data_IF_791391134559
#
_entry.id   IF_791391134559
#
_cell.length_a   1.000
_cell.length_b   1.000
_cell.length_c   1.000
_cell.angle_alpha   90.00
_cell.angle_beta   90.00
_cell.angle_gamma   90.00
#
_symmetry.space_group_name_H-M   'P 1'
#
loop_
_entity.id
_entity.type
_entity.pdbx_description
1 polymer ?
#
# COMPACT_ATOMS: atom_id res chain seq x y z
N UNK A 1 20.38 23.74 -69.68
CA UNK A 1 19.39 24.32 -69.95
C UNK A 1 19.21 24.41 -68.37
N UNK A 2 18.83 26.20 -68.23
CA UNK A 2 18.13 26.81 -66.96
C UNK A 2 18.29 25.81 -65.71
N UNK A 3 18.57 26.64 -64.28
CA UNK A 3 18.10 28.46 -64.45
C UNK A 3 18.25 28.33 -62.67
N UNK A 4 18.95 29.94 -62.26
CA UNK A 4 18.86 29.73 -60.91
C UNK A 4 17.88 29.97 -60.30
N UNK A 5 17.92 29.84 -58.74
CA UNK A 5 16.82 30.43 -57.47
C UNK A 5 17.41 30.98 -56.69
N UNK A 6 17.66 31.43 -56.33
CA UNK A 6 18.29 32.72 -55.11
C UNK A 6 16.87 32.29 -53.92
N UNK A 7 17.08 32.25 -52.78
CA UNK A 7 17.02 32.60 -51.55
C UNK A 7 17.40 32.90 -50.30
N UNK A 8 17.88 34.25 -50.35
CA UNK A 8 18.27 35.07 -49.54
C UNK A 8 17.58 34.93 -47.64
N UNK A 9 17.93 34.39 -46.75
CA UNK A 9 18.44 35.60 -45.76
C UNK A 9 17.60 36.65 -45.23
N UNK A 10 16.36 36.14 -44.17
CA UNK A 10 15.83 37.21 -43.64
C UNK A 10 15.78 37.12 -41.87
N UNK A 11 16.95 37.94 -41.01
CA UNK A 11 17.14 38.32 -40.07
C UNK A 11 16.01 38.93 -39.33
N UNK A 12 15.03 38.65 -38.18
CA UNK A 12 14.57 39.42 -37.38
C UNK A 12 14.43 38.74 -35.73
N UNK A 13 15.10 39.23 -35.10
CA UNK A 13 15.40 40.35 -34.06
C UNK A 13 14.01 40.06 -33.14
N UNK A 14 14.15 40.03 -32.08
CA UNK A 14 13.48 40.16 -30.55
C UNK A 14 14.19 40.98 -30.12
N UNK A 15 13.72 41.70 -29.45
CA UNK A 15 13.78 42.83 -28.40
C UNK A 15 13.59 42.68 -27.37
N UNK A 16 14.61 42.67 -26.15
CA UNK A 16 14.86 43.04 -24.98
C UNK A 16 13.73 44.31 -24.61
N UNK A 17 12.41 44.26 -23.56
CA UNK A 17 12.86 45.62 -22.58
C UNK A 17 12.51 45.24 -21.33
N UNK A 18 12.81 45.95 -20.31
CA UNK A 18 13.60 45.70 -19.02
C UNK A 18 11.86 46.85 -18.56
N UNK A 19 11.42 46.68 -17.63
CA UNK A 19 10.69 47.58 -16.41
C UNK A 19 10.40 47.25 -15.01
N UNK A 20 10.93 47.75 -14.13
CA UNK A 20 11.53 47.63 -12.89
C UNK A 20 10.09 48.54 -11.68
N UNK A 21 9.72 47.77 -11.45
CA UNK A 21 8.95 48.92 -10.10
C UNK A 21 8.40 47.97 -8.53
N UNK A 22 9.62 48.62 -8.03
CA UNK A 22 9.27 48.66 -6.67
C UNK A 22 8.45 49.66 -6.06
N UNK A 23 6.97 49.49 -5.20
CA UNK A 23 7.00 49.68 -3.72
C UNK A 23 6.07 49.19 -3.37
N UNK A 24 6.41 48.48 -2.17
CA UNK A 24 6.69 49.22 -0.38
C UNK A 24 4.77 49.24 0.05
N UNK A 25 4.75 49.09 1.65
CA UNK A 25 4.27 49.22 2.65
C UNK A 25 2.70 49.37 2.19
N UNK A 26 1.85 48.46 3.25
CA UNK A 26 1.14 49.18 4.65
C UNK A 26 0.83 47.96 6.00
N UNK A 27 1.59 48.23 7.40
CA UNK A 27 1.55 47.59 7.90
C UNK A 27 0.35 47.99 8.99
N UNK A 28 -0.48 47.27 9.29
CA UNK A 28 -1.64 47.82 10.35
C UNK A 28 -1.64 46.70 11.50
N UNK A 29 -1.38 47.94 12.52
CA UNK A 29 -1.12 47.59 14.23
C UNK A 29 -1.83 46.61 14.46
N UNK A 30 -1.97 45.31 15.23
CA UNK A 30 -2.22 45.00 16.61
C UNK A 30 -2.61 46.07 17.57
N UNK A 31 -3.84 46.21 18.14
CA UNK A 31 -4.16 46.69 19.63
C UNK A 31 -5.27 45.75 20.13
N UNK A 32 -4.28 45.41 21.47
CA UNK A 32 -4.84 44.24 22.08
C UNK A 32 -5.82 45.03 22.69
N UNK A 33 -7.20 44.45 23.34
CA UNK A 33 -7.47 45.09 24.75
C UNK A 33 -7.68 43.38 25.05
N UNK A 34 -7.56 43.72 27.28
CA UNK A 34 -7.66 42.35 27.99
C UNK A 34 -8.79 42.72 28.43
N UNK A 35 -9.76 41.93 28.96
CA UNK A 35 -10.67 41.28 29.29
C UNK A 35 -11.33 42.57 30.78
N UNK A 36 -12.52 41.82 31.57
CA UNK A 36 -13.01 41.53 32.38
C UNK A 36 -13.86 40.09 32.32
N UNK A 37 -14.04 39.64 33.58
CA UNK A 37 -14.70 38.80 34.18
C UNK A 37 -15.87 39.49 35.24
N UNK A 38 -17.19 38.91 34.56
CA UNK A 38 -18.15 39.12 36.22
C UNK A 38 -18.78 38.10 35.93
N UNK A 39 -19.00 37.18 37.30
CA UNK A 39 -19.94 36.32 37.63
C UNK A 39 -21.45 36.96 38.34
N UNK A 40 -22.12 35.83 37.74
CA UNK A 40 -23.15 36.09 38.79
C UNK A 40 -24.48 34.56 38.52
N UNK A 41 -24.46 33.57 39.45
CA UNK A 41 -25.21 33.26 40.48
C UNK A 41 -26.52 32.62 39.84
N UNK A 42 -26.25 31.14 40.32
CA UNK A 42 -27.49 29.78 40.82
C UNK A 42 -28.60 30.55 41.17
N UNK A 43 -29.93 30.16 40.84
CA UNK A 43 -31.39 30.03 41.47
C UNK A 43 -32.01 28.71 40.78
N UNK A 44 -32.21 28.06 41.57
CA UNK A 44 -32.97 26.50 41.64
C UNK A 44 -33.79 27.05 42.07
N UNK A 45 -35.28 26.53 41.29
CA UNK A 45 -36.60 25.92 41.49
C UNK A 45 -37.66 26.15 41.20
N UNK A 46 -38.26 25.02 40.85
CA UNK A 46 -40.05 25.12 40.97
C UNK A 46 -40.77 24.72 39.48
N UNK A 47 -41.25 23.56 39.53
CA UNK A 47 -41.98 22.89 38.28
C UNK A 47 -43.32 23.88 38.44
N UNK A 48 -44.00 24.23 37.38
CA UNK A 48 -45.13 23.30 36.62
C UNK A 48 -45.41 23.30 35.27
N UNK A 49 -46.66 22.55 35.40
CA UNK A 49 -46.49 21.65 34.00
C UNK A 49 -48.08 22.13 32.79
N UNK A 50 -47.86 22.88 32.11
CA UNK A 50 -48.42 23.08 30.98
C UNK A 50 -48.43 22.49 29.98
N UNK A 51 -49.56 22.07 29.21
CA UNK A 51 -50.21 21.61 28.08
C UNK A 51 -50.37 22.92 26.90
N UNK A 52 -49.64 22.62 25.99
CA UNK A 52 -50.32 23.37 24.93
C UNK A 52 -49.99 22.93 23.56
N UNK A 53 -50.54 22.13 22.57
CA UNK A 53 -50.18 21.85 21.39
C UNK A 53 -49.86 22.63 20.38
N UNK A 54 -49.28 22.25 19.57
CA UNK A 54 -49.50 22.75 18.09
C UNK A 54 -47.88 23.57 17.80
N UNK A 55 -47.29 23.07 16.93
CA UNK A 55 -46.73 23.40 15.94
C UNK A 55 -45.95 22.51 15.15
N UNK A 56 -45.68 21.50 13.97
CA UNK A 56 -44.79 20.90 13.70
C UNK A 56 -43.76 22.03 12.80
N UNK A 57 -42.91 22.25 12.97
CA UNK A 57 -41.98 22.99 12.64
C UNK A 57 -41.15 22.09 11.75
N UNK A 58 -41.15 21.95 10.51
CA UNK A 58 -39.97 21.11 9.41
C UNK A 58 -38.68 21.49 10.11
N UNK A 59 -37.74 20.58 10.93
CA UNK A 59 -36.76 20.90 11.40
C UNK A 59 -35.60 20.35 10.23
N UNK A 60 -35.52 21.34 9.52
CA UNK A 60 -34.01 21.85 8.80
C UNK A 60 -33.27 20.74 9.39
N UNK A 61 -33.11 19.41 8.87
CA UNK A 61 -31.47 18.67 9.34
C UNK A 61 -30.53 19.26 8.86
N UNK A 62 -29.78 20.43 10.02
CA UNK A 62 -28.57 21.16 9.74
C UNK A 62 -27.88 19.42 10.22
N UNK A 63 -27.43 18.67 8.75
CA UNK A 63 -26.55 18.06 9.05
C UNK A 63 -25.22 18.61 9.40
N UNK A 64 -24.29 18.13 11.13
CA UNK A 64 -23.57 18.77 10.85
C UNK A 64 -22.30 18.15 10.29
N UNK A 65 -21.56 19.25 9.53
CA UNK A 65 -20.30 19.16 8.77
C UNK A 65 -18.95 18.46 9.41
N UNK A 66 -19.27 17.50 10.44
CA UNK A 66 -18.13 17.15 11.48
C UNK A 66 -18.14 15.83 10.95
N UNK A 67 -16.84 16.02 10.34
CA UNK A 67 -15.57 14.63 9.85
C UNK A 67 -16.22 13.99 9.24
N UNK A 68 -16.86 13.78 8.00
CA UNK A 68 -17.15 12.85 6.87
C UNK A 68 -15.73 11.48 6.88
N UNK A 69 -15.08 12.23 7.10
CA UNK A 69 -13.36 11.82 6.70
C UNK A 69 -13.15 11.13 8.11
N UNK A 70 -13.60 11.09 9.65
CA UNK A 70 -13.29 10.97 10.47
C UNK A 70 -12.37 9.84 11.26
N UNK A 71 -11.65 9.14 10.16
CA UNK A 71 -10.97 8.51 10.71
C UNK A 71 -9.74 9.02 9.50
N UNK A 72 -8.04 9.59 10.18
CA UNK A 72 -7.16 9.60 9.65
C UNK A 72 -6.59 8.11 8.66
N UNK A 73 -6.24 8.44 7.68
CA UNK A 73 -5.80 7.10 6.96
C UNK A 73 -4.40 6.68 7.63
N UNK A 74 -4.52 5.85 8.48
CA UNK A 74 -3.40 5.02 9.06
C UNK A 74 -2.20 4.94 8.73
N UNK A 75 -2.30 4.67 6.96
CA UNK A 75 -1.31 4.53 6.53
C UNK A 75 -1.27 6.27 5.43
N UNK A 76 0.02 6.37 5.55
CA UNK A 76 -0.03 7.55 4.25
C UNK A 76 0.60 7.13 3.02
N UNK A 77 0.14 7.64 1.86
CA UNK A 77 0.79 7.04 1.00
C UNK A 77 2.12 7.69 0.63
N UNK A 78 2.87 6.52 0.13
CA UNK A 78 4.40 6.81 -0.10
C UNK A 78 4.84 5.79 -1.62
N UNK A 79 5.94 5.83 -1.65
CA UNK A 79 6.29 5.01 -3.30
C UNK A 79 6.52 3.57 -2.80
N UNK A 80 6.50 3.21 -1.92
CA UNK A 80 6.31 1.85 -1.27
C UNK A 80 4.77 0.77 -1.50
N UNK A 81 3.92 1.77 -0.62
CA UNK A 81 2.45 1.39 -0.50
C UNK A 81 1.69 1.54 -0.90
N UNK A 82 1.40 2.03 -2.39
CA UNK A 82 0.13 2.89 -3.06
C UNK A 82 -0.43 1.72 -2.94
N UNK A 83 -0.44 0.25 -3.07
CA UNK A 83 -1.83 -0.46 -3.40
C UNK A 83 -2.20 -0.69 -1.92
N UNK A 84 -1.08 -1.13 -0.85
CA UNK A 84 -1.79 -0.69 0.70
C UNK A 84 -3.24 0.38 1.01
N UNK A 85 -2.27 1.51 0.73
CA UNK A 85 -2.64 2.61 0.91
C UNK A 85 -4.30 2.56 -0.10
N UNK A 86 -4.80 2.34 -1.34
CA UNK A 86 -5.73 2.10 -2.02
C UNK A 86 -6.58 1.06 -1.89
N UNK A 87 -5.94 0.14 -1.08
CA UNK A 87 -7.02 -0.80 -0.30
C UNK A 87 -7.48 -0.38 0.75
N UNK A 88 -6.64 0.68 1.67
CA UNK A 88 -7.31 1.34 2.54
C UNK A 88 -8.24 2.56 2.78
N UNK A 89 -7.79 3.20 1.62
CA UNK A 89 -8.52 4.64 0.92
C UNK A 89 -9.94 4.38 0.49
N UNK A 90 -9.83 3.03 -0.67
CA UNK A 90 -11.08 2.94 -1.34
C UNK A 90 -12.27 2.80 -0.70
N UNK A 91 -12.59 2.06 0.40
CA UNK A 91 -13.73 1.34 1.29
C UNK A 91 -13.79 2.82 2.06
N UNK A 92 -13.26 3.60 2.43
CA UNK A 92 -13.46 4.90 3.28
C UNK A 92 -14.26 5.81 2.13
N UNK A 93 -13.72 6.40 0.80
CA UNK A 93 -14.56 6.82 0.17
C UNK A 93 -15.92 6.69 -0.41
N UNK A 94 -15.68 4.57 -0.45
CA UNK A 94 -17.06 4.44 -0.77
C UNK A 94 -18.17 4.44 0.41
N UNK A 95 -17.99 4.43 1.37
CA UNK A 95 -18.62 4.39 2.85
C UNK A 95 -18.87 5.70 3.05
N UNK A 96 -18.34 6.64 2.36
CA UNK A 96 -19.09 7.91 2.41
C UNK A 96 -19.89 8.80 1.06
N UNK A 97 -20.06 7.20 -0.10
CA UNK A 97 -20.46 7.87 -0.84
C UNK A 97 -19.74 8.82 -2.06
N UNK A 98 -18.62 8.86 -2.06
CA UNK A 98 -17.98 9.39 -2.85
C UNK A 98 -17.30 8.98 -3.77
N UNK A 99 -17.42 7.79 -4.25
CA UNK A 99 -16.82 7.46 -5.41
C UNK A 99 -17.22 7.91 -6.68
N UNK A 100 -18.20 8.52 -6.87
CA UNK A 100 -18.15 9.24 -7.84
C UNK A 100 -17.37 10.74 -8.31
N UNK A 101 -16.99 11.42 -7.75
CA UNK A 101 -16.19 12.30 -7.67
C UNK A 101 -14.97 11.69 -8.22
N UNK A 102 -14.42 11.00 -7.40
CA UNK A 102 -13.00 10.28 -8.29
C UNK A 102 -12.83 9.74 -9.72
N UNK A 103 -14.48 9.02 -10.18
CA UNK A 103 -14.21 8.34 -11.24
C UNK A 103 -14.66 9.30 -12.52
N UNK A 104 -15.45 10.37 -11.65
CA UNK A 104 -16.11 11.63 -12.63
C UNK A 104 -17.85 11.69 -12.83
N UNK A 105 -18.12 10.32 -12.17
CA UNK A 105 -19.43 9.73 -12.37
C UNK A 105 -20.51 10.66 -12.26
N UNK A 106 -20.30 11.38 -11.04
CA UNK A 106 -20.55 12.42 -11.07
C UNK A 106 -20.35 13.50 -11.51
N UNK A 107 -20.72 13.97 -12.41
CA UNK A 107 -20.20 15.63 -13.36
C UNK A 107 -20.35 16.60 -12.60
N UNK A 108 -19.98 17.71 -12.34
CA UNK A 108 -19.66 19.12 -12.16
C UNK A 108 -21.53 19.37 -13.02
N UNK A 109 -22.19 19.92 -12.18
CA UNK A 109 -23.23 21.11 -12.62
C UNK A 109 -22.71 22.24 -12.84
N UNK A 110 -23.27 23.04 -14.27
CA UNK A 110 -23.33 24.38 -14.39
C UNK A 110 -23.61 24.86 -13.21
N UNK A 111 -22.67 26.05 -13.05
CA UNK A 111 -22.80 27.08 -11.96
C UNK A 111 -23.91 28.13 -12.25
N UNK A 112 -24.92 28.39 -13.17
CA UNK A 112 -25.55 28.65 -13.25
C UNK A 112 -26.86 28.52 -14.33
N UNK A 113 -28.02 28.61 -13.40
CA UNK A 113 -29.07 27.92 -14.24
C UNK A 113 -30.10 29.41 -14.76
N UNK A 114 -30.62 29.32 -15.92
CA UNK A 114 -31.68 30.30 -16.04
C UNK A 114 -32.94 30.16 -15.81
N UNK A 115 -33.44 30.68 -15.12
CA UNK A 115 -34.67 30.74 -14.74
C UNK A 115 -35.77 31.21 -15.13
N UNK A 116 -36.67 30.72 -15.88
CA UNK A 116 -38.14 31.64 -16.32
C UNK A 116 -39.46 32.11 -15.14
N UNK A 117 -38.95 33.43 -15.73
CA UNK A 117 -40.28 33.84 -14.29
C UNK A 117 -41.08 34.14 -15.10
N UNK A 118 -42.54 33.30 -14.81
CA UNK A 118 -43.96 33.37 -15.54
C UNK A 118 -44.71 34.48 -15.80
N UNK A 119 -44.17 35.74 -15.73
CA UNK A 119 -44.44 37.05 -15.91
C UNK A 119 -43.91 38.21 -16.46
N UNK A 120 -42.50 38.02 -16.69
CA UNK A 120 -41.75 38.66 -17.75
C UNK A 120 -41.08 37.46 -18.42
N UNK A 121 -40.62 38.36 -19.75
CA UNK A 121 -40.06 37.69 -21.24
C UNK A 121 -38.34 38.33 -20.71
N UNK A 122 -38.15 38.09 -19.10
CA UNK A 122 -36.39 38.35 -19.05
C UNK A 122 -35.87 37.02 -17.97
N UNK A 123 -35.21 36.66 -19.15
CA UNK A 123 -33.74 35.66 -18.75
C UNK A 123 -32.85 35.97 -17.08
N UNK A 124 -33.36 35.79 -16.29
CA UNK A 124 -32.59 35.83 -15.00
C UNK A 124 -31.44 34.30 -14.87
N UNK A 125 -30.56 34.64 -14.12
CA UNK A 125 -29.53 34.33 -13.97
C UNK A 125 -29.61 33.74 -13.02
N UNK A 126 -29.81 32.70 -12.86
CA UNK A 126 -29.85 32.50 -10.84
C UNK A 126 -28.22 31.03 -10.55
N UNK A 127 -28.15 31.21 -9.73
CA UNK A 127 -26.63 30.39 -9.11
C UNK A 127 -27.57 29.38 -9.32
N UNK A 128 -26.33 28.15 -9.16
CA UNK A 128 -26.92 26.45 -8.81
C UNK A 128 -26.35 26.02 -7.65
N UNK A 129 -27.43 25.77 -6.32
CA UNK A 129 -26.93 25.46 -5.14
C UNK A 129 -26.53 23.93 -5.45
N UNK A 130 -26.75 23.18 -6.30
CA UNK A 130 -26.25 21.92 -6.75
C UNK A 130 -24.28 21.86 -7.65
N UNK A 131 -24.64 22.67 -7.66
CA UNK A 131 -23.04 23.29 -8.41
C UNK A 131 -21.79 23.84 -7.00
N UNK A 132 -22.20 24.69 -5.89
CA UNK A 132 -21.78 24.92 -5.04
C UNK A 132 -22.10 23.59 -4.02
N UNK A 133 -22.73 22.77 -3.57
CA UNK A 133 -22.75 21.44 -3.05
C UNK A 133 -21.56 20.57 -3.40
N UNK A 134 -21.47 20.65 -5.27
CA UNK A 134 -20.50 19.79 -5.71
C UNK A 134 -19.44 19.76 -5.19
N UNK A 135 -18.78 21.05 -5.39
CA UNK A 135 -17.65 21.96 -5.21
C UNK A 135 -17.25 21.32 -3.82
N UNK A 136 -17.80 21.90 -2.98
CA UNK A 136 -17.85 21.73 -1.35
C UNK A 136 -17.54 20.13 -0.97
N UNK A 137 -18.05 19.26 -2.04
CA UNK A 137 -17.55 18.12 -1.91
C UNK A 137 -16.74 17.33 -2.24
N UNK A 138 -16.28 18.15 -3.44
CA UNK A 138 -15.25 17.80 -4.02
C UNK A 138 -13.80 18.41 -3.84
N UNK A 139 -13.57 19.44 -2.71
CA UNK A 139 -12.38 19.73 -2.24
C UNK A 139 -12.42 19.80 -0.92
N UNK A 140 -13.54 18.90 -0.38
CA UNK A 140 -13.36 18.23 1.14
C UNK A 140 -12.34 16.92 0.37
N UNK A 141 -13.10 16.58 -0.27
CA UNK A 141 -12.47 14.72 -0.60
C UNK A 141 -10.89 15.67 -1.04
N UNK A 142 -10.59 16.37 -1.83
CA UNK A 142 -9.86 16.66 -2.22
C UNK A 142 -8.35 17.08 -1.51
N UNK A 143 -8.52 17.91 -0.21
CA UNK A 143 -7.97 18.30 0.69
C UNK A 143 -7.71 16.85 1.83
N UNK A 144 -8.38 16.19 2.28
CA UNK A 144 -8.19 14.55 2.36
C UNK A 144 -7.04 13.91 1.73
N UNK A 145 -7.60 13.75 0.53
CA UNK A 145 -6.33 12.79 -0.43
C UNK A 145 -4.84 13.09 -0.05
N UNK A 146 -4.98 14.93 -0.19
CA UNK A 146 -3.50 15.35 -0.22
C UNK A 146 -3.55 15.11 1.96
N UNK A 147 -4.02 15.15 2.78
CA UNK A 147 -3.45 14.61 3.86
C UNK A 147 -3.50 13.16 3.96
N UNK A 148 -3.78 12.70 3.04
CA UNK A 148 -3.53 11.14 3.21
C UNK A 148 -2.60 10.65 2.49
N UNK A 149 -1.54 11.13 2.08
CA UNK A 149 0.00 10.97 1.25
C UNK A 149 1.13 11.79 2.44
N UNK A 150 2.15 11.43 2.31
CA UNK A 150 3.36 12.11 2.48
C UNK A 150 3.57 13.55 2.01
N UNK A 151 4.46 14.03 2.15
CA UNK A 151 4.91 15.30 1.92
C UNK A 151 5.73 15.32 0.12
N UNK A 152 6.63 14.66 0.44
CA UNK A 152 7.04 14.14 -0.77
C UNK A 152 6.11 13.85 -2.17
N UNK A 153 5.75 12.68 -1.84
CA UNK A 153 4.30 12.34 -2.78
C UNK A 153 3.23 13.62 -2.89
N UNK A 154 3.35 13.96 -2.25
CA UNK A 154 2.12 15.26 -2.39
C UNK A 154 3.19 16.17 -3.39
N UNK A 155 3.79 16.75 -2.91
CA UNK A 155 4.66 17.88 -4.03
C UNK A 155 4.93 17.15 -4.96
N UNK A 156 4.96 15.70 -5.54
CA UNK A 156 4.94 15.44 -7.03
C UNK A 156 3.54 15.62 -7.81
N UNK A 157 2.42 15.77 -7.61
CA UNK A 157 1.37 15.64 -7.85
C UNK A 157 0.31 16.81 -7.22
N UNK A 158 1.12 17.63 -6.70
CA UNK A 158 0.36 19.20 -6.44
C UNK A 158 -0.01 19.41 -7.83
N UNK A 159 -1.27 20.38 -7.61
CA UNK A 159 -1.69 21.12 -8.96
C UNK A 159 -2.80 20.92 -9.42
N UNK A 160 -2.99 19.71 -8.98
CA UNK A 160 -4.69 19.16 -9.21
C UNK A 160 -5.87 19.84 -8.77
N UNK A 161 -6.81 20.46 -9.82
CA UNK A 161 -7.85 20.98 -8.64
C UNK A 161 -8.94 20.38 -8.19
N UNK A 162 -9.22 19.15 -9.37
CA UNK A 162 -10.20 18.67 -8.64
C UNK A 162 -9.83 16.96 -8.18
N UNK A 163 -10.97 16.39 -7.51
CA UNK A 163 -10.31 15.20 -6.31
C UNK A 163 -10.15 13.79 -7.91
N UNK A 164 -10.98 14.26 -8.68
CA UNK A 164 -10.47 13.48 -10.23
C UNK A 164 -9.56 13.39 -10.86
N UNK A 165 -9.26 14.29 -10.61
CA UNK A 165 -7.60 14.90 -11.70
C UNK A 165 -6.56 14.18 -10.52
N UNK A 166 -6.07 14.44 -9.59
CA UNK A 166 -5.45 14.26 -8.45
C UNK A 166 -5.68 12.33 -8.24
N UNK A 167 -6.83 11.44 -8.46
CA UNK A 167 -6.71 10.52 -8.15
C UNK A 167 -6.31 9.67 -9.43
N UNK A 168 -6.19 10.56 -10.63
CA UNK A 168 -5.86 10.33 -11.90
C UNK A 168 -4.31 10.21 -12.15
N UNK A 169 -3.61 11.30 -11.36
CA UNK A 169 -2.68 11.78 -11.47
C UNK A 169 -0.82 10.36 -10.50
N UNK A 170 -2.51 10.07 -9.41
CA UNK A 170 -1.36 9.30 -8.60
C UNK A 170 -1.85 7.87 -9.29
N UNK A 171 -2.85 7.63 -9.82
CA UNK A 171 -3.41 6.16 -10.75
C UNK A 171 -1.87 6.45 -12.00
N UNK A 172 -1.93 7.28 -12.29
CA UNK A 172 -0.50 7.32 -13.37
C UNK A 172 0.80 7.15 -12.87
N UNK A 173 1.09 8.07 -11.73
CA UNK A 173 2.29 7.91 -10.88
C UNK A 173 2.73 6.47 -10.45
N UNK A 174 1.55 5.89 -10.01
CA UNK A 174 2.25 4.67 -9.63
C UNK A 174 1.84 3.61 -9.95
N UNK A 175 1.42 3.51 -11.26
CA UNK A 175 1.09 2.74 -12.26
C UNK A 175 1.78 2.02 -13.32
N UNK A 176 2.63 2.94 -13.64
CA UNK A 176 4.30 2.91 -13.85
C UNK A 176 5.41 2.00 -13.06
N UNK A 177 5.31 2.50 -11.96
CA UNK A 177 6.17 1.79 -10.70
C UNK A 177 5.37 0.56 -10.53
N UNK A 178 3.80 0.57 -10.28
CA UNK A 178 3.29 -0.82 -9.95
C UNK A 178 3.83 -2.12 -11.03
N UNK A 179 3.70 -1.56 -12.39
CA UNK A 179 4.33 -2.64 -13.63
C UNK A 179 5.97 -3.04 -13.41
N UNK A 180 6.89 -1.85 -13.16
CA UNK A 180 8.16 -2.43 -12.66
C UNK A 180 8.40 -3.04 -11.47
N UNK A 181 7.33 -3.16 -10.61
CA UNK A 181 7.60 -3.81 -9.11
C UNK A 181 7.06 -5.03 -9.36
N UNK A 182 5.68 -5.53 -10.15
CA UNK A 182 5.26 -6.42 -10.60
C UNK A 182 6.77 -7.34 -11.15
N UNK A 183 7.30 -6.72 -12.06
CA UNK A 183 7.98 -7.81 -12.60
C UNK A 183 9.57 -7.98 -12.05
N UNK A 184 9.50 -7.27 -10.71
CA UNK A 184 10.91 -7.01 -9.88
C UNK A 184 10.46 -8.36 -8.76
N UNK A 185 9.40 -8.18 -8.56
CA UNK A 185 8.61 -9.14 -7.48
C UNK A 185 8.74 -10.45 -8.29
N UNK A 186 8.33 -10.80 -9.17
CA UNK A 186 8.12 -11.96 -10.01
C UNK A 186 9.42 -12.47 -10.16
N UNK A 187 10.25 -11.91 -10.48
CA UNK A 187 11.99 -12.24 -10.83
C UNK A 187 12.15 -12.21 -9.37
N UNK A 188 12.41 -11.92 -8.17
CA UNK A 188 13.11 -12.39 -7.01
C UNK A 188 12.07 -13.34 -6.21
N UNK A 189 10.88 -13.89 -7.24
CA UNK A 189 10.30 -14.84 -6.48
C UNK A 189 10.47 -16.22 -7.01
N UNK A 190 10.79 -16.07 -8.41
CA UNK A 190 11.57 -17.07 -9.18
C UNK A 190 13.25 -17.65 -8.73
N UNK A 191 13.56 -16.37 -8.82
CA UNK A 191 14.97 -16.71 -8.02
C UNK A 191 15.22 -16.98 -7.13
N UNK A 192 14.17 -17.36 -5.61
CA UNK A 192 14.22 -17.30 -4.56
C UNK A 192 14.67 -18.92 -4.24
N UNK A 193 15.53 -18.81 -3.60
CA UNK A 193 16.36 -20.13 -2.97
C UNK A 193 16.41 -20.25 -1.34
N UNK A 194 16.82 -21.07 -0.65
CA UNK A 194 16.53 -21.42 0.95
C UNK A 194 18.37 -21.10 0.48
N UNK A 195 19.46 -21.55 0.25
CA UNK A 195 20.78 -21.09 -0.31
C UNK A 195 21.56 -21.06 1.46
N UNK A 196 21.20 -22.04 2.29
CA UNK A 196 21.77 -22.31 3.50
C UNK A 196 20.54 -21.22 4.49
N UNK A 197 19.69 -20.46 4.66
CA UNK A 197 19.06 -19.39 4.93
C UNK A 197 18.21 -20.62 5.87
N UNK A 198 18.13 -20.65 6.94
CA UNK A 198 17.24 -21.32 8.26
C UNK A 198 15.11 -20.95 7.40
N UNK A 199 15.34 -22.78 7.63
CA UNK A 199 13.93 -22.68 6.45
C UNK A 199 12.72 -21.26 7.33
N UNK A 200 12.58 -21.22 8.44
CA UNK A 200 11.92 -20.31 8.89
C UNK A 200 11.67 -18.58 7.99
N UNK A 201 13.07 -18.15 7.57
CA UNK A 201 13.31 -17.00 7.37
C UNK A 201 13.42 -17.28 5.74
N UNK A 202 13.32 -18.31 4.96
CA UNK A 202 12.85 -18.77 3.66
C UNK A 202 11.57 -18.58 3.18
N UNK A 203 10.66 -19.07 4.23
CA UNK A 203 9.37 -19.16 4.65
C UNK A 203 8.74 -18.15 4.60
N UNK A 204 9.09 -17.31 5.51
CA UNK A 204 8.67 -15.45 5.44
C UNK A 204 9.17 -15.05 4.44
N UNK A 205 10.51 -15.12 3.36
CA UNK A 205 10.73 -14.45 2.31
C UNK A 205 9.49 -14.87 1.28
N UNK A 206 9.56 -16.33 1.04
CA UNK A 206 8.85 -16.16 0.01
C UNK A 206 7.29 -16.05 0.32
N UNK A 207 6.61 -16.21 1.21
CA UNK A 207 5.22 -15.73 1.52
C UNK A 207 5.16 -13.70 1.22
N UNK A 208 6.18 -13.14 2.25
CA UNK A 208 6.52 -11.57 1.52
C UNK A 208 6.74 -11.35 0.51
N UNK A 209 6.72 -12.11 -0.67
CA UNK A 209 7.22 -11.75 -2.04
C UNK A 209 5.84 -12.07 -2.98
N UNK A 210 4.61 -13.29 -2.35
CA UNK A 210 3.81 -13.80 -2.51
C UNK A 210 2.76 -12.93 -2.02
N UNK A 211 2.84 -11.93 -1.03
CA UNK A 211 1.60 -10.77 -0.06
C UNK A 211 2.38 -9.47 -1.31
N UNK A 212 3.37 -8.84 -1.48
CA UNK A 212 3.79 -7.94 -2.15
C UNK A 212 3.13 -8.04 -3.52
N UNK A 213 3.23 -9.35 -4.54
CA UNK A 213 2.39 -9.62 -5.83
C UNK A 213 1.08 -9.38 -5.37
N UNK A 214 0.22 -9.67 -4.84
CA UNK A 214 -0.79 -9.86 -4.13
C UNK A 214 -1.44 -8.22 -3.64
N UNK A 215 -0.59 -7.27 -3.16
CA UNK A 215 -0.35 -6.25 -2.87
C UNK A 215 -0.56 -5.47 -4.67
N UNK A 216 0.86 -5.57 -5.44
CA UNK A 216 0.16 -5.37 -6.65
C UNK A 216 -0.56 -5.70 -7.51
N UNK A 217 -1.73 -6.09 -7.25
CA UNK A 217 -2.77 -6.46 -8.23
C UNK A 217 -2.50 -7.73 -8.70
N UNK A 218 -1.41 -8.65 -8.44
CA UNK A 218 -1.31 -9.91 -9.44
C UNK A 218 -0.91 -11.07 -8.02
N UNK A 219 -2.00 -11.17 -7.30
CA UNK A 219 -2.17 -12.06 -6.55
C UNK A 219 -1.57 -13.64 -6.94
N UNK A 220 -0.94 -14.60 -6.17
CA UNK A 220 -0.24 -15.57 -6.27
C UNK A 220 -1.21 -16.45 -6.08
N UNK A 221 -1.57 -17.71 -7.05
CA UNK A 221 -2.29 -18.92 -6.04
C UNK A 221 -1.45 -19.74 -5.45
N UNK A 222 -1.95 -20.30 -4.44
CA UNK A 222 -1.47 -20.98 -3.89
C UNK A 222 -0.56 -22.05 -4.46
N UNK A 223 -1.08 -22.47 -5.28
CA UNK A 223 0.00 -23.83 -5.90
C UNK A 223 1.07 -23.56 -6.38
N UNK A 224 0.92 -22.45 -6.99
CA UNK A 224 2.10 -21.33 -7.45
C UNK A 224 2.62 -21.33 -6.66
N UNK A 225 2.90 -20.88 -5.55
CA UNK A 225 3.49 -20.30 -4.16
C UNK A 225 4.34 -21.79 -3.27
N UNK A 226 3.53 -22.97 -3.48
CA UNK A 226 3.52 -23.80 -2.83
C UNK A 226 5.05 -24.68 -3.56
N UNK A 227 4.87 -24.95 -5.51
CA UNK A 227 5.72 -25.02 -6.23
C UNK A 227 7.00 -24.63 -5.89
N UNK A 228 6.66 -23.37 -5.94
CA UNK A 228 7.71 -22.19 -6.14
C UNK A 228 9.03 -22.55 -4.94
N UNK A 229 8.48 -22.89 -3.61
CA UNK A 229 8.66 -23.10 -2.58
C UNK A 229 9.57 -24.39 -2.48
N UNK A 230 9.16 -25.15 -3.13
CA UNK A 230 9.72 -26.73 -3.35
C UNK A 230 10.68 -26.96 -3.82
N UNK A 231 10.75 -26.14 -5.03
CA UNK A 231 11.79 -25.81 -6.40
C UNK A 231 12.94 -25.20 -5.56
N UNK A 232 12.41 -24.32 -4.96
CA UNK A 232 13.74 -23.39 -4.11
C UNK A 232 14.53 -24.17 -2.83
N UNK A 233 13.96 -25.18 -2.99
CA UNK A 233 15.04 -26.17 -1.67
C UNK A 233 15.81 -26.64 -2.64
N UNK A 234 17.31 -25.82 -2.46
CA UNK A 234 18.56 -26.75 -3.14
C UNK A 234 19.46 -27.84 -2.71
N UNK A 235 18.95 -28.34 -1.20
CA UNK A 235 19.76 -29.33 -0.79
C UNK A 235 18.60 -30.89 -1.19
N UNK A 236 19.88 -31.81 -1.27
CA UNK A 236 18.93 -33.03 -1.63
C UNK A 236 18.49 -33.70 -0.44
N UNK A 237 18.62 -33.61 0.58
CA UNK A 237 18.00 -34.08 2.12
C UNK A 237 16.67 -33.82 2.27
N UNK A 238 15.89 -32.74 0.80
CA UNK A 238 14.33 -32.24 1.05
C UNK A 238 13.84 -33.28 0.04
N UNK A 239 14.36 -33.79 -0.56
CA UNK A 239 13.73 -34.82 -2.09
C UNK A 239 12.57 -35.69 -1.29
N UNK A 240 12.80 -36.44 -0.29
CA UNK A 240 11.67 -37.00 0.14
C UNK A 240 10.16 -36.45 0.64
N UNK A 241 10.67 -35.26 0.88
CA UNK A 241 9.89 -34.69 1.63
C UNK A 241 8.78 -33.94 0.39
N UNK A 242 10.29 -33.37 -0.49
CA UNK A 242 9.36 -32.84 -1.84
C UNK A 242 8.32 -33.83 -2.63
N UNK A 243 8.84 -35.39 -2.26
CA UNK A 243 7.99 -35.85 -2.92
C UNK A 243 6.69 -36.62 -2.38
N UNK A 244 6.46 -36.40 -1.21
CA UNK A 244 5.70 -36.44 -0.27
C UNK A 244 4.62 -35.89 -0.41
N UNK A 245 4.77 -34.05 -0.64
CA UNK A 245 4.01 -33.12 -1.04
C UNK A 245 3.79 -33.09 -1.99
N UNK A 246 4.28 -33.36 -3.31
CA UNK A 246 4.06 -33.30 -4.50
C UNK A 246 2.74 -34.43 -4.95
N UNK A 247 2.46 -35.66 -3.81
CA UNK A 247 1.83 -36.96 -4.05
C UNK A 247 0.28 -36.34 -3.46
N UNK A 248 0.41 -35.15 -2.83
CA UNK A 248 -1.27 -34.46 -2.31
C UNK A 248 -1.95 -33.98 -3.60
N UNK A 249 -3.01 -33.96 -3.11
CA UNK A 249 -3.64 -33.02 -4.33
C UNK A 249 -3.82 -31.45 -3.44
N UNK A 250 -4.22 -31.25 -2.19
CA UNK A 250 -3.99 -30.15 -1.43
C UNK A 250 -3.39 -30.18 -0.04
N UNK A 251 -2.73 -29.13 0.12
CA UNK A 251 -1.96 -28.84 1.18
C UNK A 251 -2.16 -27.00 1.51
N UNK A 252 -2.85 -26.68 2.83
CA UNK A 252 -2.28 -25.24 3.28
C UNK A 252 -1.17 -24.82 3.42
N UNK A 253 -0.90 -23.67 3.17
CA UNK A 253 0.35 -22.54 2.93
C UNK A 253 1.08 -22.56 5.13
N UNK A 254 -0.02 -22.97 6.21
CA UNK A 254 -0.16 -23.40 7.49
C UNK A 254 0.49 -24.92 7.37
N UNK A 255 -0.03 -25.55 7.05
CA UNK A 255 0.56 -27.84 6.91
C UNK A 255 1.66 -27.30 5.94
N UNK A 256 2.26 -26.87 5.22
CA UNK A 256 3.36 -26.61 4.46
C UNK A 256 4.38 -26.08 5.08
N UNK A 257 4.01 -25.14 5.76
CA UNK A 257 5.49 -24.59 6.56
C UNK A 257 5.58 -25.13 8.07
N UNK A 258 4.36 -25.90 8.80
CA UNK A 258 4.94 -26.76 9.90
C UNK A 258 5.55 -28.33 9.36
N UNK A 259 5.44 -29.05 8.13
CA UNK A 259 5.78 -29.71 7.83
C UNK A 259 7.59 -29.73 7.82
N UNK A 260 7.93 -28.61 6.49
CA UNK A 260 8.60 -28.01 6.22
C UNK A 260 10.07 -27.75 7.95
N UNK A 261 9.24 -27.00 8.68
CA UNK A 261 10.07 -26.82 9.67
C UNK A 261 10.65 -27.71 10.72
N UNK A 262 8.92 -28.70 10.99
CA UNK A 262 9.96 -30.26 11.41
C UNK A 262 10.36 -30.78 10.67
N UNK A 263 10.87 -31.13 9.36
CA UNK A 263 11.41 -31.72 8.61
C UNK A 263 12.84 -31.38 8.86
N UNK A 264 12.99 -29.59 8.82
CA UNK A 264 14.92 -29.11 9.04
C UNK A 264 14.94 -29.40 10.90
N UNK A 265 14.23 -29.36 11.75
CA UNK A 265 14.80 -30.08 12.87
C UNK A 265 15.00 -31.60 12.85
N UNK A 266 14.47 -32.14 11.83
CA UNK A 266 14.58 -33.52 12.42
C UNK A 266 15.96 -33.99 11.51
N UNK A 267 16.14 -32.86 10.13
CA UNK A 267 17.81 -32.93 9.31
C UNK A 267 19.01 -32.56 10.40
N UNK A 268 18.68 -31.87 11.57
CA UNK A 268 19.67 -30.82 12.38
C UNK A 268 19.84 -32.16 13.40
N UNK A 269 18.59 -33.02 13.79
CA UNK A 269 18.83 -34.04 14.52
C UNK A 269 19.82 -35.19 13.98
N UNK A 270 19.55 -35.34 12.73
CA UNK A 270 20.47 -36.41 11.86
C UNK A 270 21.79 -36.44 12.06
N UNK A 271 21.87 -34.58 11.52
CA UNK A 271 23.17 -34.43 11.67
C UNK A 271 24.01 -34.02 12.74
N UNK A 272 23.41 -33.85 14.06
CA UNK A 272 24.16 -33.75 15.24
C UNK A 272 24.25 -35.17 15.57
N UNK A 273 23.46 -36.30 15.37
CA UNK A 273 23.69 -37.28 15.50
C UNK A 273 25.13 -38.06 14.82
N UNK A 274 25.09 -37.83 13.85
CA UNK A 274 26.19 -38.25 12.24
C UNK A 274 27.34 -37.76 13.11
N UNK A 275 27.52 -36.13 13.42
CA UNK A 275 29.01 -35.61 13.64
C UNK A 275 29.36 -36.62 15.37
N UNK A 276 28.42 -36.73 16.08
CA UNK A 276 29.14 -37.59 17.03
C UNK A 276 29.56 -38.91 17.03
N UNK A 277 29.42 -39.87 16.18
CA UNK A 277 29.97 -41.12 15.08
C UNK A 277 31.55 -41.05 15.15
N UNK A 278 31.80 -39.96 14.66
CA UNK A 278 33.25 -39.72 14.29
C UNK A 278 34.32 -39.57 14.76
N UNK A 279 34.20 -39.77 15.99
CA UNK A 279 35.76 -40.08 17.05
C UNK A 279 36.13 -40.85 17.97
N UNK A 280 35.93 -42.42 17.46
CA UNK A 280 36.01 -43.46 18.93
C UNK A 280 36.07 -45.24 17.75
N UNK A 281 37.14 -45.56 17.54
CA UNK A 281 37.15 -46.89 17.93
C UNK A 281 36.53 -47.78 16.61
N UNK A 282 37.19 -47.49 15.11
CA UNK A 282 37.20 -48.98 14.73
C UNK A 282 38.35 -49.40 14.80
N UNK A 283 38.86 -50.57 15.74
CA UNK A 283 39.77 -51.39 15.75
C UNK A 283 39.69 -52.72 14.93
N UNK A 284 40.23 -53.08 14.20
CA UNK A 284 39.97 -54.41 13.71
C UNK A 284 40.86 -55.31 15.21
N UNK A 285 40.64 -56.18 15.83
CA UNK A 285 41.36 -56.97 16.87
C UNK A 285 41.93 -58.16 15.67
N UNK A 286 43.45 -57.70 14.98
CA UNK A 286 43.82 -59.24 14.47
C UNK A 286 44.31 -59.99 15.43
N UNK A 287 43.71 -61.46 16.06
CA UNK A 287 44.14 -62.22 16.46
C UNK A 287 45.23 -63.07 15.78
N UNK A 288 46.76 -63.27 16.11
CA UNK A 288 47.40 -63.68 15.26
C UNK A 288 47.98 -64.86 16.64
N UNK A 289 47.32 -66.45 16.11
CA UNK A 289 48.24 -67.57 17.19
C UNK A 289 49.00 -67.51 17.25
N UNK A 290 50.07 -67.06 18.08
CA UNK A 290 51.12 -67.74 18.53
C UNK A 290 51.14 -68.71 18.85
N UNK A 291 51.75 -69.83 18.31
CA UNK A 291 52.18 -71.44 18.43
C UNK A 291 53.19 -71.60 19.35
N UNK A 292 53.50 -72.08 20.54
CA UNK A 292 54.39 -72.38 21.14
C UNK A 292 54.90 -73.47 22.19
N UNK A 293 55.24 -74.74 22.12
CA UNK A 293 55.50 -75.82 22.62
C UNK A 293 55.70 -76.74 21.66
N UNK A 294 55.63 -77.97 22.00
CA UNK A 294 56.71 -78.22 22.98
C UNK A 294 58.02 -79.72 22.35
N UNK A 295 58.77 -79.81 23.01
CA UNK A 295 59.60 -81.02 22.56
C UNK A 295 59.00 -82.54 22.42
N UNK A 296 59.77 -83.36 22.34
CA UNK A 296 60.11 -85.14 22.13
C UNK A 296 58.68 -85.70 20.70
N UNK A 297 59.89 -86.25 19.92
CA UNK A 297 61.47 -87.27 20.27
C UNK A 297 61.54 -88.76 19.28
N UNK A 298 62.25 -88.67 19.00
CA UNK A 298 62.61 -90.06 18.68
C UNK A 298 61.85 -90.90 17.09
N UNK A 299 63.08 -91.31 16.71
CA UNK A 299 63.48 -92.85 15.67
C UNK A 299 62.75 -93.41 14.63
N UNK A 300 63.62 -93.50 13.85
CA UNK A 300 63.96 -94.48 12.83
C UNK A 300 63.10 -94.49 11.31
N UNK A 301 64.10 -94.85 10.39
CA UNK A 301 65.05 -96.13 10.22
C UNK A 301 66.26 -95.71 8.97
#
# INVERSE_FOLDING_TARGET
>A
MTGAGNKDLETTASPRSVVRKETSSSEKKVSSNKGMSSSSVVKKDGSTRDLSSGLLGSQKMTSQVGNLLGSYCSVKLNHENYLLWKNLVLPMIRGNRMEGYITGAKKCPPEFIITYLEQEADETLEENLEYEDWIVHDQILLGWLYNSMEPDVAFEVIGNETSKDLWESINTLFGLKTKSNIAYYKREFQKLQKRGMKMFDYLKAAKKLADNLALVGRPMPLEDLVSQVLDGLDSVEYNPLVCQINEREEISWIDLQAKLLSYEKRLEQINVGLSSINLGQVSANYVGTKNNGGQAGQNRS
#
